data_IF_201265547447
#
_entry.id   IF_201265547447
#
_cell.length_a   1.000
_cell.length_b   1.000
_cell.length_c   1.000
_cell.angle_alpha   90.00
_cell.angle_beta   90.00
_cell.angle_gamma   90.00
#
_symmetry.space_group_name_H-M   'P 1'
#
loop_
_entity.id
_entity.type
_entity.pdbx_description
1 polymer ?
#
# COMPACT_ATOMS: atom_id res chain seq x y z
N UNK A 1 26.17 -25.50 34.14
CA UNK A 1 26.24 -26.25 33.47
C UNK A 1 24.64 -26.50 33.22
N UNK A 2 23.93 -26.09 31.96
CA UNK A 2 24.35 -26.33 30.92
C UNK A 2 24.01 -25.39 29.75
N UNK A 3 25.45 -24.66 29.11
CA UNK A 3 24.67 -23.75 27.73
C UNK A 3 24.19 -25.17 26.62
N UNK A 4 23.31 -25.01 26.03
CA UNK A 4 22.58 -25.86 24.78
C UNK A 4 22.73 -25.07 23.37
N UNK A 5 23.78 -24.96 22.80
CA UNK A 5 23.80 -24.54 21.56
C UNK A 5 22.49 -25.02 20.08
N UNK A 6 21.61 -24.54 19.99
CA UNK A 6 21.46 -25.43 18.61
C UNK A 6 21.60 -24.53 17.51
N UNK A 7 23.01 -24.99 16.90
CA UNK A 7 23.67 -24.85 15.17
C UNK A 7 22.79 -25.41 14.64
N UNK A 8 22.71 -24.70 13.51
CA UNK A 8 21.88 -25.09 12.11
C UNK A 8 22.79 -26.27 11.76
N UNK A 9 21.74 -27.20 11.01
CA UNK A 9 22.29 -27.86 9.60
C UNK A 9 20.57 -28.78 9.10
N UNK A 10 20.34 -28.32 8.01
CA UNK A 10 19.16 -29.06 7.37
C UNK A 10 17.85 -27.84 7.79
N UNK A 11 18.32 -26.64 6.64
CA UNK A 11 17.09 -25.78 6.08
C UNK A 11 15.82 -26.98 5.24
N UNK A 12 15.03 -28.02 6.34
CA UNK A 12 14.30 -28.49 5.94
C UNK A 12 13.35 -27.31 5.52
N UNK A 13 12.65 -27.11 3.91
CA UNK A 13 12.11 -26.19 3.57
C UNK A 13 10.77 -26.06 4.21
N UNK A 14 10.84 -24.89 4.25
CA UNK A 14 9.67 -23.81 4.94
C UNK A 14 8.67 -23.40 3.64
N UNK A 15 8.31 -24.34 3.32
CA UNK A 15 7.10 -24.26 2.22
C UNK A 15 5.84 -24.18 3.04
N UNK A 16 6.00 -22.75 3.66
CA UNK A 16 4.31 -22.41 4.14
C UNK A 16 4.38 -21.38 3.11
N UNK A 17 2.89 -21.85 2.21
CA UNK A 17 2.58 -20.54 1.53
C UNK A 17 2.67 -19.08 2.21
N UNK A 18 3.61 -18.59 2.01
CA UNK A 18 3.69 -17.20 2.30
C UNK A 18 2.28 -16.43 1.94
N UNK A 19 1.23 -16.53 2.72
CA UNK A 19 0.10 -15.87 2.33
C UNK A 19 0.50 -14.58 2.70
N UNK A 20 0.78 -13.44 1.81
CA UNK A 20 0.76 -12.12 1.89
C UNK A 20 -0.75 -11.73 1.69
N UNK A 21 -1.38 -11.18 2.83
CA UNK A 21 -2.90 -10.98 2.85
C UNK A 21 -2.51 -9.51 1.87
N UNK A 22 -3.50 -9.02 1.23
CA UNK A 22 -3.75 -8.28 1.24
C UNK A 22 -3.55 -6.84 2.19
N UNK A 23 -2.74 -6.32 1.96
CA UNK A 23 -2.28 -4.81 3.27
C UNK A 23 -3.14 -4.20 2.72
N UNK A 24 -3.21 -2.99 3.35
CA UNK A 24 -4.07 -1.79 3.32
C UNK A 24 -2.73 -0.92 3.67
N UNK A 25 -3.12 0.19 2.85
CA UNK A 25 -1.75 1.41 2.84
C UNK A 25 -2.88 2.52 2.55
N UNK A 26 -2.08 3.23 3.72
CA UNK A 26 -2.98 5.13 3.77
C UNK A 26 -2.19 5.86 3.16
N UNK A 27 -2.76 6.54 2.12
CA UNK A 27 -2.57 7.94 1.76
C UNK A 27 -2.67 9.29 2.54
N UNK A 28 -2.13 9.87 3.27
CA UNK A 28 -2.75 11.40 3.62
C UNK A 28 -1.61 12.26 3.38
N UNK A 29 -2.09 13.18 2.42
CA UNK A 29 -0.91 14.25 2.47
C UNK A 29 -0.35 14.89 3.69
N UNK A 30 -0.84 15.23 4.69
CA UNK A 30 -0.64 15.93 6.11
C UNK A 30 0.66 14.83 6.77
N UNK A 31 0.61 13.94 6.10
CA UNK A 31 1.75 12.93 7.11
C UNK A 31 1.01 12.16 7.89
N UNK A 32 -0.63 11.85 8.17
CA UNK A 32 -0.89 11.03 9.29
C UNK A 32 -0.96 9.74 8.47
N UNK A 33 -0.40 9.40 7.40
CA UNK A 33 -0.80 7.89 6.42
C UNK A 33 0.84 7.47 6.27
N UNK A 34 0.67 6.43 6.06
CA UNK A 34 1.90 5.60 5.68
C UNK A 34 2.84 6.17 4.33
N UNK A 35 1.73 7.12 3.56
CA UNK A 35 2.44 7.91 2.60
C UNK A 35 1.99 9.09 2.51
N UNK A 36 2.56 10.06 2.29
CA UNK A 36 1.99 11.18 1.23
C UNK A 36 1.81 11.81 -0.01
N UNK A 37 2.04 10.49 -0.44
CA UNK A 37 1.25 10.73 -2.37
C UNK A 37 1.18 9.24 -2.57
N UNK A 38 0.14 9.25 -3.62
CA UNK A 38 -0.18 8.02 -4.08
C UNK A 38 0.94 7.19 -4.41
N UNK A 39 1.43 7.88 -5.40
CA UNK A 39 2.60 6.98 -6.49
C UNK A 39 3.69 6.23 -5.31
N UNK A 40 3.95 7.35 -4.20
CA UNK A 40 4.88 6.49 -3.15
C UNK A 40 4.29 5.02 -2.52
N UNK A 41 2.55 5.49 -2.61
CA UNK A 41 2.25 4.10 -1.62
C UNK A 41 1.96 3.09 -2.64
N UNK A 42 1.78 3.39 -4.70
CA UNK A 42 1.54 2.28 -5.40
C UNK A 42 3.12 1.30 -5.44
N UNK A 43 4.32 2.38 -5.76
CA UNK A 43 5.36 1.80 -5.65
C UNK A 43 6.08 0.54 -4.69
N UNK A 44 5.16 1.07 -3.32
CA UNK A 44 5.48 -0.03 -2.42
C UNK A 44 4.43 -1.30 -2.32
N UNK A 45 3.63 -0.83 -2.83
CA UNK A 45 2.25 -1.95 -3.11
C UNK A 45 2.51 -3.21 -3.54
N UNK A 46 1.96 -4.33 -3.30
CA UNK A 46 2.25 -5.51 -3.64
C UNK A 46 1.16 -5.93 -4.30
N UNK A 47 0.66 -6.86 -5.30
CA UNK A 47 -0.39 -7.57 -5.92
C UNK A 47 -1.60 -8.06 -4.68
N UNK A 48 -2.61 -7.75 -4.83
CA UNK A 48 -3.91 -7.23 -4.09
C UNK A 48 -3.68 -6.39 -3.30
N UNK A 49 -3.09 -5.41 -2.63
CA UNK A 49 -3.28 -4.76 -1.71
C UNK A 49 -4.12 -3.41 -2.26
N UNK A 50 -4.47 -2.94 -0.88
CA UNK A 50 -5.56 -1.63 -1.03
C UNK A 50 -4.69 -0.12 -1.00
N UNK A 51 -5.20 0.02 -1.16
CA UNK A 51 -4.12 2.28 -1.45
C UNK A 51 -5.51 2.59 -0.64
N UNK A 52 -5.88 3.56 0.55
CA UNK A 52 -6.76 3.93 1.05
C UNK A 52 -6.20 5.56 0.79
N UNK A 53 -7.19 6.77 0.61
CA UNK A 53 -6.73 7.87 0.06
C UNK A 53 -7.38 8.35 0.29
N UNK A 54 -6.87 9.35 1.76
CA UNK A 54 -7.86 10.67 2.55
C UNK A 54 -7.94 11.53 1.62
N UNK A 55 -8.96 12.31 1.60
CA UNK A 55 -9.16 13.91 0.57
C UNK A 55 -7.97 14.62 0.87
N UNK A 56 -8.16 15.26 -0.27
CA UNK A 56 -7.30 15.66 -0.64
C UNK A 56 -6.74 16.10 -2.01
N UNK A 57 -6.11 17.24 -3.00
CA UNK A 57 -5.82 17.59 -3.96
C UNK A 57 -4.39 16.93 -4.05
N UNK A 58 -4.03 15.78 -4.88
CA UNK A 58 -2.91 15.19 -5.50
C UNK A 58 -2.49 15.54 -6.72
N UNK A 59 -1.38 16.59 -6.50
CA UNK A 59 -0.74 16.77 -7.87
C UNK A 59 0.43 15.78 -8.20
N UNK A 60 -0.04 14.69 -8.99
CA UNK A 60 1.21 13.66 -9.47
C UNK A 60 0.40 12.90 -10.48
N UNK A 61 1.31 12.39 -11.53
CA UNK A 61 1.48 11.29 -12.64
C UNK A 61 0.94 10.06 -12.15
N UNK A 62 0.32 9.28 -11.98
CA UNK A 62 -0.02 7.88 -11.69
C UNK A 62 0.17 6.91 -12.74
N UNK A 63 1.42 5.85 -12.22
CA UNK A 63 1.85 4.62 -12.57
C UNK A 63 1.78 3.37 -12.34
N UNK A 64 0.23 2.49 -12.26
CA UNK A 64 0.22 1.33 -11.78
C UNK A 64 1.13 -0.06 -11.94
N UNK A 65 2.46 0.54 -12.59
CA UNK A 65 3.40 -0.39 -13.34
C UNK A 65 2.95 -1.56 -13.35
N UNK A 66 1.40 -2.39 -13.83
CA UNK A 66 1.07 -3.12 -13.87
C UNK A 66 0.80 -4.29 -12.93
N UNK A 67 0.52 -3.56 -11.45
CA UNK A 67 0.25 -4.25 -10.45
C UNK A 67 -1.05 -4.46 -10.30
N UNK A 68 -1.79 -5.35 -9.08
CA UNK A 68 -3.41 -5.69 -9.43
C UNK A 68 -3.78 -5.45 -7.92
N UNK A 69 -3.95 -3.87 -8.06
CA UNK A 69 -3.92 -3.27 -6.81
C UNK A 69 -5.57 -2.54 -6.47
N UNK A 70 -6.10 -2.19 -5.46
CA UNK A 70 -7.22 -1.30 -5.01
C UNK A 70 -6.84 -0.01 -4.66
N UNK A 71 -7.27 0.98 -5.71
CA UNK A 71 -6.96 2.46 -5.14
C UNK A 71 -8.23 3.03 -5.06
N UNK A 72 -8.63 3.56 -3.67
CA UNK A 72 -9.99 4.26 -3.58
C UNK A 72 -9.51 5.38 -1.95
N UNK A 73 -10.93 6.00 -2.38
CA UNK A 73 -11.14 6.88 -1.32
C UNK A 73 -11.43 6.34 0.12
N UNK A 74 -11.19 6.75 1.16
CA UNK A 74 -11.54 6.57 2.80
C UNK A 74 -13.12 5.94 2.52
N UNK A 75 -14.16 6.94 2.31
CA UNK A 75 -15.21 6.66 1.71
C UNK A 75 -15.74 6.16 0.32
N UNK A 76 -15.94 5.47 -0.49
CA UNK A 76 -16.20 5.08 -2.13
C UNK A 76 -17.88 5.57 -2.25
N UNK A 77 -18.52 5.26 -1.49
CA UNK A 77 -20.22 5.12 -1.29
C UNK A 77 -20.34 6.99 -0.91
N UNK A 78 -20.02 7.56 -0.15
CA UNK A 78 -19.76 8.87 0.10
C UNK A 78 -19.48 9.76 -1.06
N UNK A 79 -20.65 10.49 -1.58
CA UNK A 79 -20.05 11.15 -3.04
C UNK A 79 -19.29 12.65 -2.46
N UNK A 80 -19.25 13.09 -1.35
CA UNK A 80 -18.64 14.06 -0.63
C UNK A 80 -17.40 13.59 -0.39
N UNK A 81 -17.21 12.31 0.00
CA UNK A 81 -15.47 12.24 -0.16
C UNK A 81 -14.93 11.98 -1.33
N UNK A 82 -15.37 11.14 -2.34
CA UNK A 82 -15.11 10.69 -3.60
C UNK A 82 -14.81 12.31 -4.45
N UNK A 83 -15.78 13.00 -4.41
CA UNK A 83 -15.22 14.52 -4.99
C UNK A 83 -14.08 15.37 -4.28
N UNK A 84 -13.66 15.09 -3.44
CA UNK A 84 -13.09 15.52 -2.16
C UNK A 84 -11.77 15.00 -2.35
N UNK A 85 -11.35 13.75 -2.87
CA UNK A 85 -10.30 13.63 -3.29
C UNK A 85 -10.14 13.17 -4.87
N UNK A 86 -8.83 14.13 -5.15
CA UNK A 86 -9.10 15.08 -6.55
C UNK A 86 -7.65 14.44 -6.69
N UNK A 87 -6.99 13.75 -8.02
CA UNK A 87 -5.82 13.40 -8.58
C UNK A 87 -5.90 14.43 -9.51
N UNK A 88 -4.52 15.37 -9.39
CA UNK A 88 -4.70 16.56 -10.38
C UNK A 88 -3.19 15.85 -11.51
N UNK A 89 -3.61 15.46 -12.60
CA UNK A 89 -2.08 15.31 -13.54
C UNK A 89 -1.76 16.35 -13.80
N UNK A 90 -1.49 17.50 -13.57
CA UNK A 90 -0.48 18.69 -13.74
C UNK A 90 -0.72 19.04 -15.39
N UNK A 91 -1.68 18.48 -16.46
CA UNK A 91 -1.99 18.89 -17.87
C UNK A 91 -1.26 19.33 -18.59
N UNK A 92 -0.21 17.70 -18.48
CA UNK A 92 1.16 17.68 -19.56
C UNK A 92 0.88 16.73 -20.77
#
# INVERSE_FOLDING_TARGET
>A
MKKLSIILLGMAAYLGAVECPAATITVNWDGAGDFATIQAAIDAANDLDNIIVAEGTYTENIKFNGKNIILRSTDPDDWSVVERTIIDGGGL
#
